data_IF_886974786293
#
_entry.id   IF_886974786293
#
_cell.length_a   1.000
_cell.length_b   1.000
_cell.length_c   1.000
_cell.angle_alpha   90.00
_cell.angle_beta   90.00
_cell.angle_gamma   90.00
#
_symmetry.space_group_name_H-M   'P 1'
#
loop_
_entity.id
_entity.type
_entity.pdbx_description
1 polymer ?
#
# COMPACT_ATOMS: atom_id res chain seq x y z
N UNK A 1 3.44 2.16 -12.20
CA UNK A 1 2.68 1.86 -11.09
C UNK A 1 3.85 2.13 -9.77
N UNK A 2 4.73 1.03 -9.85
CA UNK A 2 5.50 0.46 -8.87
C UNK A 2 7.22 1.61 -8.92
N UNK A 3 7.00 1.67 -10.24
CA UNK A 3 8.46 2.53 -10.34
C UNK A 3 8.41 4.08 -9.99
N UNK A 4 6.92 4.61 -10.05
CA UNK A 4 6.96 6.05 -9.93
C UNK A 4 6.85 6.12 -8.65
N UNK A 5 6.34 5.34 -8.11
CA UNK A 5 6.21 5.46 -6.27
C UNK A 5 7.30 4.92 -5.79
N UNK A 6 8.25 4.20 -6.12
CA UNK A 6 9.41 4.05 -5.98
C UNK A 6 10.05 5.80 -5.75
N UNK A 7 10.06 6.45 -6.81
CA UNK A 7 10.76 7.67 -6.91
C UNK A 7 10.58 9.00 -5.96
N UNK A 8 8.65 8.71 -5.87
CA UNK A 8 8.01 9.58 -5.13
C UNK A 8 8.32 9.00 -3.79
N UNK A 9 9.00 7.93 -3.18
CA UNK A 9 9.43 7.64 -1.76
C UNK A 9 10.83 8.01 -1.58
N UNK A 10 11.30 7.48 -2.61
CA UNK A 10 13.01 7.82 -2.15
C UNK A 10 13.27 9.53 -2.21
N UNK A 11 12.36 10.20 -3.16
CA UNK A 11 12.71 11.85 -2.95
C UNK A 11 11.57 12.29 -1.40
N UNK A 12 10.81 12.19 -1.32
CA UNK A 12 10.44 12.20 0.52
C UNK A 12 11.36 11.74 1.69
N UNK A 13 11.85 10.77 1.55
CA UNK A 13 12.53 10.24 2.36
C UNK A 13 14.10 10.84 2.51
N UNK A 14 14.72 11.59 1.49
CA UNK A 14 15.46 12.51 1.61
C UNK A 14 15.51 14.06 2.81
N UNK A 15 14.20 14.52 2.69
CA UNK A 15 13.70 14.66 4.31
C UNK A 15 13.97 14.59 5.92
N UNK A 16 14.54 15.06 6.08
CA UNK A 16 15.37 14.83 7.96
C UNK A 16 13.88 14.93 8.84
N UNK A 17 12.44 15.75 8.33
CA UNK A 17 11.46 15.65 9.34
C UNK A 17 10.29 14.81 8.97
N UNK A 18 9.94 14.06 7.85
CA UNK A 18 9.84 13.41 7.04
C UNK A 18 10.20 12.02 7.50
N UNK A 19 11.17 11.96 7.72
CA UNK A 19 12.15 10.18 8.06
C UNK A 19 11.57 10.67 9.57
N UNK A 20 11.43 11.58 10.63
CA UNK A 20 10.99 11.65 11.84
C UNK A 20 9.46 11.51 12.42
N UNK A 21 9.00 11.85 11.29
CA UNK A 21 7.67 11.92 11.15
C UNK A 21 6.82 10.70 10.96
N UNK A 22 7.35 10.61 9.72
CA UNK A 22 6.69 9.12 9.34
C UNK A 22 5.65 9.53 7.93
N UNK A 23 5.01 8.27 7.24
CA UNK A 23 4.38 8.50 6.32
C UNK A 23 2.91 8.39 6.48
N UNK A 24 1.83 8.41 6.10
CA UNK A 24 0.46 8.28 6.01
C UNK A 24 -0.21 8.06 4.46
N UNK A 25 -0.47 6.98 4.02
CA UNK A 25 -0.90 6.63 2.86
C UNK A 25 -2.68 7.05 2.40
N UNK A 26 -3.10 7.43 1.69
CA UNK A 26 -4.33 7.34 1.32
C UNK A 26 -4.26 6.53 -0.21
N UNK A 27 -5.11 5.65 -0.13
CA UNK A 27 -5.22 5.13 -1.46
C UNK A 27 -6.84 4.62 -1.98
N UNK A 28 -6.65 5.33 -2.78
CA UNK A 28 -8.15 6.09 -3.68
C UNK A 28 -8.33 4.65 -4.73
N UNK A 29 -9.33 3.61 -4.39
CA UNK A 29 -9.30 2.92 -5.57
C UNK A 29 -10.65 3.19 -6.61
N UNK A 30 -10.96 4.23 -6.52
CA UNK A 30 -11.89 4.63 -7.38
C UNK A 30 -11.52 4.30 -8.76
N UNK A 31 -12.17 3.72 -9.54
CA UNK A 31 -12.03 3.10 -11.13
C UNK A 31 -10.82 2.38 -11.11
N UNK A 32 -10.42 1.40 -10.09
CA UNK A 32 -9.92 0.38 -10.14
C UNK A 32 -10.61 -0.84 -10.82
N UNK A 33 -9.88 -1.55 -11.87
CA UNK A 33 -10.85 -2.47 -12.87
C UNK A 33 -10.31 -4.12 -12.56
N UNK A 34 -10.70 -4.62 -12.95
CA UNK A 34 -10.07 -5.89 -13.16
C UNK A 34 -8.67 -6.33 -13.71
N UNK A 35 -8.84 -5.17 -15.28
CA UNK A 35 -7.91 -5.19 -15.58
C UNK A 35 -6.47 -4.87 -15.36
N UNK A 36 -6.47 -3.77 -14.25
CA UNK A 36 -5.47 -3.21 -13.18
C UNK A 36 -4.90 -4.32 -12.75
N UNK A 37 -5.82 -5.44 -11.71
CA UNK A 37 -5.90 -5.99 -11.26
C UNK A 37 -4.89 -7.06 -11.54
N UNK A 38 -5.12 -7.53 -12.94
CA UNK A 38 -4.44 -8.71 -13.96
C UNK A 38 -3.19 -8.33 -14.62
N UNK A 39 -2.87 -6.95 -14.49
CA UNK A 39 -1.64 -6.72 -14.55
C UNK A 39 -0.66 -7.46 -13.34
N UNK A 40 -1.12 -7.68 -12.24
CA UNK A 40 -0.56 -8.04 -11.23
C UNK A 40 0.07 -9.37 -10.99
N UNK A 41 1.35 -10.09 -11.18
CA UNK A 41 0.90 -11.96 -10.39
C UNK A 41 0.74 -11.62 -8.60
N UNK A 42 0.75 -12.73 -8.34
CA UNK A 42 0.77 -13.21 -6.76
C UNK A 42 1.88 -12.84 -6.35
N UNK A 43 2.97 -13.05 -7.00
CA UNK A 43 4.31 -12.73 -7.02
C UNK A 43 4.92 -11.71 -6.87
N UNK A 44 3.95 -10.93 -7.54
CA UNK A 44 4.82 -9.29 -8.01
C UNK A 44 4.18 -8.59 -6.37
N UNK A 45 2.79 -8.81 -6.27
CA UNK A 45 2.01 -8.63 -4.72
C UNK A 45 2.85 -8.88 -3.50
N UNK A 46 3.28 -10.09 -3.83
CA UNK A 46 4.36 -10.64 -2.40
C UNK A 46 5.58 -9.68 -2.61
N UNK A 47 6.12 -9.93 -3.38
CA UNK A 47 7.52 -9.06 -3.90
C UNK A 47 7.11 -7.36 -3.24
N UNK A 48 6.32 -7.11 -3.52
CA UNK A 48 5.68 -5.04 -3.12
C UNK A 48 5.91 -5.30 -1.71
N UNK A 49 5.10 -6.40 -1.19
CA UNK A 49 4.94 -6.21 0.11
C UNK A 49 6.13 -6.61 1.25
N UNK A 50 6.77 -7.46 0.76
CA UNK A 50 8.18 -7.37 1.48
C UNK A 50 8.88 -6.33 1.38
N UNK A 51 9.20 -5.41 0.34
CA UNK A 51 9.99 -4.09 0.00
C UNK A 51 9.11 -3.02 1.07
N UNK A 52 8.28 -3.20 1.05
CA UNK A 52 7.11 -2.01 2.02
C UNK A 52 7.65 -2.04 3.43
N UNK A 53 7.80 -3.97 3.72
CA UNK A 53 7.98 -4.32 5.12
C UNK A 53 9.48 -4.12 5.65
N UNK A 54 10.52 -4.45 4.88
CA UNK A 54 11.61 -5.11 4.69
C UNK A 54 12.85 -4.08 4.07
N UNK A 55 12.10 -3.39 3.24
CA UNK A 55 13.11 -3.01 1.71
C UNK A 55 13.59 -1.62 2.45
N UNK A 56 12.41 -1.09 2.05
CA UNK A 56 12.52 0.92 2.30
C UNK A 56 12.34 1.01 3.55
N UNK A 57 13.40 2.24 4.14
CA UNK A 57 13.55 2.75 5.63
C UNK A 57 12.72 3.41 6.10
N UNK A 58 11.21 3.72 5.80
CA UNK A 58 10.01 4.47 5.65
C UNK A 58 9.28 4.00 6.98
N UNK A 59 9.11 4.99 8.01
CA UNK A 59 8.53 5.36 8.81
C UNK A 59 7.13 5.35 8.47
N UNK A 60 6.19 4.01 8.08
CA UNK A 60 4.73 3.66 7.81
C UNK A 60 3.94 4.38 9.27
N UNK A 61 3.00 5.16 8.98
CA UNK A 61 1.89 5.56 10.22
C UNK A 61 0.40 4.75 10.25
N UNK A 62 -0.03 5.27 8.62
CA UNK A 62 -1.21 4.35 8.49
C UNK A 62 -1.22 4.49 7.14
N UNK A 63 -2.24 3.07 6.38
CA UNK A 63 -2.34 2.88 5.30
C UNK A 63 -4.34 2.99 5.15
N UNK A 64 -4.57 4.01 4.79
CA UNK A 64 -5.79 4.06 4.49
C UNK A 64 -6.36 3.58 2.83
N UNK A 65 -7.42 2.95 2.78
CA UNK A 65 -8.66 2.52 1.62
C UNK A 65 -9.57 2.99 1.36
N UNK A 66 -9.90 3.83 0.22
CA UNK A 66 -11.17 4.12 -0.14
C UNK A 66 -11.80 3.84 -0.90
N UNK A 67 -13.04 3.18 -1.13
CA UNK A 67 -13.81 3.01 -2.47
C UNK A 67 -13.27 2.23 -3.20
N UNK A 68 -12.99 1.04 -2.58
CA UNK A 68 -12.53 -0.60 -2.92
C UNK A 68 -13.89 -0.65 -3.77
N UNK A 69 -13.56 -1.19 -5.01
CA UNK A 69 -14.54 -1.69 -5.78
C UNK A 69 -14.56 -3.34 -5.56
N UNK A 70 -16.13 -4.08 -5.38
CA UNK A 70 -15.88 -5.53 -4.67
C UNK A 70 -14.99 -6.17 -5.86
N UNK A 71 -14.87 -6.09 -7.05
CA UNK A 71 -13.42 -6.97 -7.42
C UNK A 71 -12.24 -6.56 -7.24
N UNK A 72 -11.80 -6.43 -6.14
CA UNK A 72 -10.70 -5.48 -5.96
C UNK A 72 -10.70 -6.04 -4.02
N UNK A 73 -11.56 -6.35 -3.36
CA UNK A 73 -11.43 -6.98 -2.02
C UNK A 73 -10.74 -8.07 -1.89
N UNK A 74 -11.23 -9.17 -2.27
CA UNK A 74 -10.24 -10.09 -2.35
C UNK A 74 -9.11 -9.94 -2.33
N UNK A 75 -8.55 -9.03 -3.24
CA UNK A 75 -7.16 -9.33 -3.67
C UNK A 75 -6.69 -8.30 -2.29
N UNK A 76 -6.90 -7.58 -2.02
CA UNK A 76 -6.46 -6.46 -0.95
C UNK A 76 -6.81 -7.28 0.25
N UNK A 77 -7.71 -8.23 0.69
CA UNK A 77 -7.95 -9.30 1.72
C UNK A 77 -6.53 -9.91 1.87
N UNK A 78 -5.91 -10.70 0.35
CA UNK A 78 -5.21 -11.29 0.49
C UNK A 78 -3.53 -10.64 0.42
N UNK A 79 -3.45 -9.19 0.19
CA UNK A 79 -2.24 -8.27 0.41
C UNK A 79 -2.32 -8.03 1.68
N UNK A 80 -3.70 -7.94 2.84
CA UNK A 80 -3.12 -7.56 4.55
C UNK A 80 -3.10 -8.80 4.60
N UNK A 81 -3.22 -9.89 4.46
CA UNK A 81 -3.18 -11.16 5.38
C UNK A 81 -1.29 -11.73 5.12
N UNK A 82 -0.38 -10.84 4.21
CA UNK A 82 0.74 -10.96 4.06
C UNK A 82 1.67 -10.08 4.63
N UNK A 83 0.84 -9.09 5.25
CA UNK A 83 1.66 -8.23 6.00
C UNK A 83 2.16 -8.68 7.62
N UNK A 84 3.08 -8.45 8.43
CA UNK A 84 3.27 -8.35 9.46
C UNK A 84 2.40 -7.44 10.78
N UNK A 85 1.77 -7.82 11.92
CA UNK A 85 1.28 -7.53 12.89
C UNK A 85 1.30 -5.63 12.75
N UNK A 86 2.24 -5.43 12.95
CA UNK A 86 2.50 -3.91 13.12
C UNK A 86 2.04 -3.10 11.67
N UNK A 87 2.20 -3.51 10.40
CA UNK A 87 1.19 -2.77 9.28
C UNK A 87 -0.01 -3.15 9.51
N UNK A 88 -0.15 -4.46 9.93
CA UNK A 88 -1.72 -4.78 9.47
C UNK A 88 -2.51 -3.79 10.50
N UNK A 89 -1.83 -3.47 11.73
CA UNK A 89 -2.55 -2.73 12.87
C UNK A 89 -2.77 -1.34 12.34
N UNK A 90 -1.83 -1.12 11.05
CA UNK A 90 -2.17 0.29 10.97
C UNK A 90 -3.04 0.53 9.45
N UNK A 91 -3.73 -0.45 8.93
CA UNK A 91 -4.72 -0.48 7.71
C UNK A 91 -6.18 -0.22 8.12
N UNK A 92 -6.81 0.82 7.13
CA UNK A 92 -8.09 1.09 7.71
C UNK A 92 -8.32 1.04 6.47
N UNK A 93 -9.68 0.63 6.02
CA UNK A 93 -10.24 0.06 5.44
C UNK A 93 -11.63 1.11 5.42
N UNK A 94 -12.36 1.98 4.65
CA UNK A 94 -13.55 2.77 4.82
C UNK A 94 -14.13 2.01 3.78
N UNK A 95 -14.71 1.16 4.53
CA UNK A 95 -16.33 1.04 4.13
C UNK A 95 -17.42 2.21 3.53
N UNK A 96 -17.98 2.19 2.03
CA UNK A 96 -18.51 2.91 1.97
C UNK A 96 -20.10 2.38 2.55
N UNK A 97 -20.91 2.92 3.53
CA UNK A 97 -22.12 2.71 4.06
C UNK A 97 -23.14 2.91 2.81
#
# INVERSE_FOLDING_TARGET
MARAHSLVVEALMDDEENQVRGYTHINDESGLTMGHLSAWSLTDIRNMLKCIQNSTPMRHKETHFVNIPTCAIKIIEFGISLLNDKLKSRILVCKHD
#
